data_IF_299433920093
#
_entry.id   IF_299433920093
#
_cell.length_a   1.000
_cell.length_b   1.000
_cell.length_c   1.000
_cell.angle_alpha   90.00
_cell.angle_beta   90.00
_cell.angle_gamma   90.00
#
_symmetry.space_group_name_H-M   'P 1'
#
loop_
_entity.id
_entity.type
_entity.pdbx_description
1 polymer ?
#
# COMPACT_ATOMS: atom_id res chain seq x y z
N UNK A 1 22.81 1.57 39.56
CA UNK A 1 21.76 0.38 40.42
C UNK A 1 20.77 -0.01 39.54
N UNK A 2 21.14 -1.31 39.33
CA UNK A 2 19.95 -1.79 38.77
C UNK A 2 20.22 -2.29 37.30
N UNK A 3 20.89 -3.12 36.58
CA UNK A 3 20.93 -4.70 36.87
C UNK A 3 20.23 -5.27 35.73
N UNK A 4 20.66 -5.67 34.79
CA UNK A 4 20.02 -6.35 33.54
C UNK A 4 20.06 -7.68 33.52
N UNK A 5 18.95 -8.53 34.21
CA UNK A 5 19.24 -9.97 34.29
C UNK A 5 19.91 -10.36 33.00
N UNK A 6 20.67 -11.15 32.96
CA UNK A 6 21.57 -12.07 32.31
C UNK A 6 20.75 -13.05 32.01
N UNK A 7 20.46 -13.72 30.98
CA UNK A 7 19.58 -14.86 30.55
C UNK A 7 20.40 -15.64 30.83
N UNK A 8 19.38 -16.74 31.95
CA UNK A 8 19.40 -18.00 32.50
C UNK A 8 19.94 -19.39 31.20
N UNK A 9 20.04 -19.20 30.17
CA UNK A 9 20.80 -20.01 29.16
C UNK A 9 22.23 -19.60 29.21
N UNK A 10 22.62 -18.92 29.72
CA UNK A 10 24.17 -18.42 29.16
C UNK A 10 25.38 -19.43 30.00
N UNK A 11 24.34 -18.89 31.87
CA UNK A 11 24.71 -19.64 32.86
C UNK A 11 24.31 -21.05 32.38
N UNK A 12 23.57 -21.92 32.10
CA UNK A 12 23.30 -23.24 31.90
C UNK A 12 24.37 -23.95 30.64
N UNK A 13 24.90 -23.26 29.44
CA UNK A 13 26.00 -23.39 28.76
C UNK A 13 27.37 -23.44 29.64
N UNK A 14 27.72 -22.44 30.15
CA UNK A 14 28.75 -22.13 31.11
C UNK A 14 29.14 -22.99 31.98
N UNK A 15 27.73 -23.53 32.72
CA UNK A 15 27.71 -24.80 33.86
C UNK A 15 27.90 -25.98 33.29
N UNK A 16 27.00 -25.70 32.15
CA UNK A 16 27.80 -27.30 31.17
C UNK A 16 28.62 -27.37 30.72
N UNK A 17 29.26 -26.88 30.74
CA UNK A 17 31.25 -26.83 29.62
C UNK A 17 31.78 -27.20 31.29
N UNK A 18 31.74 -26.51 32.48
CA UNK A 18 32.25 -26.75 33.01
C UNK A 18 32.07 -28.32 34.15
N UNK A 19 30.78 -28.50 33.98
CA UNK A 19 30.89 -29.81 34.28
C UNK A 19 30.78 -30.82 33.17
N UNK A 20 31.56 -30.76 32.07
CA UNK A 20 31.88 -31.77 30.93
C UNK A 20 32.99 -31.97 31.09
N UNK A 21 33.80 -30.76 31.81
CA UNK A 21 35.01 -30.96 31.81
C UNK A 21 35.47 -31.94 32.92
N UNK A 22 34.93 -31.95 33.79
CA UNK A 22 34.94 -32.96 34.35
C UNK A 22 34.59 -34.60 34.03
N UNK A 23 34.30 -34.44 33.09
CA UNK A 23 33.06 -35.88 32.78
C UNK A 23 34.50 -36.18 31.46
N UNK A 24 35.03 -35.05 30.92
CA UNK A 24 36.26 -35.60 29.84
C UNK A 24 37.47 -36.46 30.28
N UNK A 25 38.06 -35.82 31.37
CA UNK A 25 38.92 -36.44 32.43
C UNK A 25 38.67 -38.17 32.65
N UNK A 26 37.57 -38.47 32.52
CA UNK A 26 37.26 -39.65 33.22
C UNK A 26 36.40 -40.56 32.00
N UNK A 27 36.90 -39.90 30.74
CA UNK A 27 36.37 -40.99 29.48
C UNK A 27 37.23 -41.28 28.17
N UNK A 28 38.55 -40.57 28.29
CA UNK A 28 39.33 -40.84 27.00
C UNK A 28 39.02 -40.42 25.66
N UNK A 29 38.24 -39.28 26.04
CA UNK A 29 37.85 -38.46 24.66
C UNK A 29 39.93 -38.01 24.10
N UNK A 30 39.87 -38.28 22.73
CA UNK A 30 41.46 -37.63 22.01
C UNK A 30 41.15 -36.56 22.52
N UNK A 31 42.57 -35.62 22.44
CA UNK A 31 42.49 -33.85 22.69
C UNK A 31 42.57 -33.73 20.76
N UNK A 32 42.20 -34.33 19.66
CA UNK A 32 41.92 -34.55 18.25
C UNK A 32 40.42 -34.18 18.26
N UNK A 33 39.85 -34.93 18.86
CA UNK A 33 38.55 -34.79 18.85
C UNK A 33 37.73 -33.35 19.36
N UNK A 34 38.35 -33.06 20.50
CA UNK A 34 37.99 -32.15 21.24
C UNK A 34 38.34 -30.68 20.04
N UNK A 35 39.61 -30.48 19.76
CA UNK A 35 40.30 -29.49 19.08
C UNK A 35 39.54 -29.65 17.82
N UNK A 36 38.75 -30.89 17.65
CA UNK A 36 38.05 -30.23 15.54
C UNK A 36 36.87 -29.67 15.99
N UNK A 37 36.22 -30.40 17.38
CA UNK A 37 34.53 -29.85 17.82
C UNK A 37 34.65 -28.26 18.47
N UNK A 38 35.95 -27.51 18.92
CA UNK A 38 36.38 -26.24 19.17
C UNK A 38 36.08 -25.68 17.46
N UNK A 39 36.73 -26.26 16.61
CA UNK A 39 37.15 -25.86 15.80
C UNK A 39 36.02 -25.45 14.82
N UNK A 40 35.28 -26.39 14.67
CA UNK A 40 33.65 -26.42 13.97
C UNK A 40 33.10 -25.46 14.92
N UNK A 41 32.70 -25.08 15.94
CA UNK A 41 31.89 -24.40 16.90
C UNK A 41 32.44 -22.93 16.75
N UNK A 42 33.67 -22.85 16.59
CA UNK A 42 34.44 -21.46 16.18
C UNK A 42 34.35 -21.14 14.76
N UNK A 43 33.68 -21.78 13.43
CA UNK A 43 33.74 -21.65 12.23
C UNK A 43 32.06 -21.27 12.12
N UNK A 44 31.09 -22.14 12.56
CA UNK A 44 30.29 -22.00 13.15
C UNK A 44 29.87 -20.15 13.43
N UNK A 45 30.29 -20.37 14.63
CA UNK A 45 29.55 -19.05 15.39
C UNK A 45 30.75 -18.03 14.86
N UNK A 46 31.84 -17.75 13.51
CA UNK A 46 32.31 -17.25 12.95
C UNK A 46 31.48 -16.57 11.57
N UNK A 47 30.46 -17.79 11.18
CA UNK A 47 29.54 -17.73 10.32
C UNK A 47 28.12 -17.30 10.23
N UNK A 48 28.02 -17.61 12.05
CA UNK A 48 26.49 -17.03 12.20
C UNK A 48 26.74 -15.09 12.61
N UNK A 49 28.69 -14.78 13.05
CA UNK A 49 28.50 -13.06 13.21
C UNK A 49 28.11 -12.98 11.84
N UNK A 50 29.00 -13.63 10.37
CA UNK A 50 28.65 -13.35 9.02
C UNK A 50 27.67 -13.16 8.79
N UNK A 51 26.65 -13.62 8.91
CA UNK A 51 25.75 -13.93 8.82
C UNK A 51 24.82 -12.37 9.47
N UNK A 52 24.99 -12.25 10.91
CA UNK A 52 24.63 -11.18 11.57
C UNK A 52 24.99 -9.75 10.97
N UNK A 53 26.12 -9.76 10.38
CA UNK A 53 26.63 -8.68 10.08
C UNK A 53 26.69 -8.50 8.62
N UNK A 54 26.12 -9.12 7.90
CA UNK A 54 25.33 -9.36 6.52
C UNK A 54 23.74 -8.80 6.53
N UNK A 55 23.39 -9.33 7.50
CA UNK A 55 21.80 -8.89 7.89
C UNK A 55 21.67 -7.61 8.43
N UNK A 56 22.97 -7.06 9.07
CA UNK A 56 22.29 -5.46 9.25
C UNK A 56 23.02 -4.51 8.51
N UNK A 57 24.33 -4.84 7.09
CA UNK A 57 24.48 -4.52 6.66
C UNK A 57 23.19 -4.44 5.70
N UNK A 58 22.56 -4.90 4.97
CA UNK A 58 21.10 -5.34 4.65
C UNK A 58 19.97 -4.84 5.21
N UNK A 59 20.08 -4.57 6.25
CA UNK A 59 19.21 -3.57 6.74
C UNK A 59 19.55 -2.34 6.81
N UNK A 60 20.68 -1.90 7.14
CA UNK A 60 21.02 -0.72 6.90
C UNK A 60 20.51 0.24 5.31
N UNK A 61 21.21 -0.63 4.71
CA UNK A 61 21.36 -0.43 3.39
C UNK A 61 19.58 -0.43 2.38
N UNK A 62 18.57 -1.24 3.70
CA UNK A 62 17.35 -0.82 2.93
C UNK A 62 16.77 0.31 3.78
N UNK A 63 17.60 0.77 4.56
CA UNK A 63 17.09 1.89 5.78
C UNK A 63 17.41 3.13 4.98
N UNK A 64 18.68 3.08 4.22
CA UNK A 64 19.29 4.34 3.79
C UNK A 64 18.80 4.77 2.45
N UNK A 65 18.27 3.34 1.47
CA UNK A 65 17.44 3.03 0.43
C UNK A 65 16.06 3.95 0.72
N UNK A 66 15.16 3.47 2.07
CA UNK A 66 14.18 3.75 1.67
C UNK A 66 13.98 5.40 2.71
N UNK A 67 14.93 6.12 3.07
CA UNK A 67 15.50 7.40 3.27
C UNK A 67 15.68 7.96 1.70
N UNK A 68 16.58 7.94 1.30
CA UNK A 68 16.42 8.67 0.20
C UNK A 68 15.33 8.68 -0.78
N UNK A 69 14.41 7.39 -0.85
CA UNK A 69 13.17 7.54 -1.53
C UNK A 69 12.55 8.66 -1.21
N UNK A 70 12.02 8.65 0.34
CA UNK A 70 11.41 9.19 0.80
C UNK A 70 11.75 10.87 0.52
N UNK A 71 13.32 11.01 0.60
CA UNK A 71 13.58 12.31 0.50
C UNK A 71 13.60 13.21 -0.95
N UNK A 72 13.35 12.12 -2.16
CA UNK A 72 12.30 12.44 -3.57
C UNK A 72 11.24 13.11 -3.05
N UNK A 73 10.09 12.35 -2.41
CA UNK A 73 8.87 12.26 -2.12
C UNK A 73 8.89 13.63 -1.58
N UNK A 74 9.23 13.75 -0.24
CA UNK A 74 9.20 15.20 0.77
C UNK A 74 9.29 16.46 0.00
N UNK A 75 10.44 15.90 -0.90
CA UNK A 75 10.95 17.27 -1.73
C UNK A 75 9.70 17.95 -2.72
N UNK A 76 9.74 16.79 -3.76
CA UNK A 76 8.55 16.85 -4.89
C UNK A 76 7.29 17.39 -4.33
N UNK A 77 7.14 16.73 -2.68
CA UNK A 77 5.62 17.08 -2.39
C UNK A 77 5.81 18.36 -1.82
N UNK A 78 6.71 18.86 -1.20
CA UNK A 78 6.83 20.55 -0.84
C UNK A 78 6.49 21.35 -1.47
N UNK A 79 7.49 21.35 -3.19
CA UNK A 79 7.05 22.01 -4.45
C UNK A 79 5.64 21.90 -4.60
N UNK A 80 5.02 20.37 -5.14
CA UNK A 80 3.75 20.71 -5.64
C UNK A 80 3.10 21.48 -4.72
N UNK A 81 2.84 21.43 -3.03
CA UNK A 81 2.18 22.07 -2.46
C UNK A 81 2.21 23.26 -2.43
N UNK A 82 3.42 23.68 -2.80
CA UNK A 82 3.77 25.32 -2.66
C UNK A 82 2.91 25.58 -4.10
N UNK A 83 3.39 25.22 -5.14
CA UNK A 83 2.67 25.47 -6.37
C UNK A 83 1.03 25.79 -5.87
N UNK A 84 0.30 24.64 -5.09
CA UNK A 84 -0.86 25.25 -5.03
C UNK A 84 -1.98 25.92 -3.75
N UNK A 85 -0.61 25.98 -2.85
CA UNK A 85 -1.09 27.06 -2.08
C UNK A 85 -0.62 29.02 -2.71
N UNK A 86 -0.44 28.79 -3.25
CA UNK A 86 -0.35 30.05 -4.64
C UNK A 86 -1.61 30.21 -4.95
N UNK A 87 -2.16 29.33 -5.58
CA UNK A 87 -3.70 29.80 -6.42
C UNK A 87 -4.63 29.50 -5.15
N UNK A 88 -4.37 28.33 -4.62
CA UNK A 88 -6.14 27.78 -3.24
C UNK A 88 -5.77 28.03 -2.02
N UNK A 89 -4.86 28.98 -1.45
CA UNK A 89 -4.39 29.27 -0.01
C UNK A 89 -4.65 27.73 1.25
N UNK A 90 -5.14 26.61 0.51
CA UNK A 90 -5.12 25.15 1.26
C UNK A 90 -4.62 24.84 -0.06
N UNK A 91 -3.95 23.74 0.08
CA UNK A 91 -3.40 21.88 -0.33
C UNK A 91 -4.54 21.15 -0.54
N UNK A 92 -4.61 20.98 -1.49
CA UNK A 92 -5.69 19.85 -1.57
C UNK A 92 -4.81 18.74 -2.66
N UNK A 93 -4.53 17.44 -2.08
CA UNK A 93 -3.89 16.28 -2.87
C UNK A 93 -4.58 14.72 -2.83
N UNK A 94 -4.15 13.95 -3.83
CA UNK A 94 -4.49 12.90 -3.91
C UNK A 94 -4.21 11.81 -2.77
N UNK A 95 -5.22 11.19 -2.00
CA UNK A 95 -5.22 10.10 -0.88
C UNK A 95 -5.32 8.58 -1.34
N UNK A 96 -5.45 7.84 -0.30
CA UNK A 96 -5.71 6.69 -1.08
C UNK A 96 -6.57 6.08 -1.48
N UNK A 97 -7.87 7.35 -1.15
CA UNK A 97 -9.31 6.90 -1.62
C UNK A 97 -9.96 8.37 -2.29
N UNK A 98 -9.11 9.26 -2.62
CA UNK A 98 -9.54 10.52 -3.10
C UNK A 98 -8.34 10.79 -4.18
N UNK A 99 -8.58 11.00 -5.73
CA UNK A 99 -8.43 11.56 -6.82
C UNK A 99 -8.57 13.10 -6.51
N UNK A 100 -7.22 13.70 -6.79
CA UNK A 100 -7.21 15.39 -6.72
C UNK A 100 -6.38 15.35 -8.05
N UNK A 101 -6.93 16.14 -9.55
CA UNK A 101 -5.89 16.19 -10.49
C UNK A 101 -6.24 17.79 -10.91
N UNK A 102 -4.75 18.44 -10.96
CA UNK A 102 -4.87 19.80 -11.17
C UNK A 102 -4.75 20.43 -12.77
N UNK A 103 -5.32 21.16 -13.25
CA UNK A 103 -4.72 21.86 -14.41
C UNK A 103 -3.18 22.01 -14.39
N UNK A 104 -2.59 22.41 -15.74
CA UNK A 104 -0.99 22.94 -15.63
C UNK A 104 -0.58 24.07 -15.06
N UNK A 105 -1.73 25.32 -15.00
CA UNK A 105 -1.67 26.54 -14.25
C UNK A 105 -2.28 26.07 -12.38
N UNK A 106 -2.75 25.69 -12.04
CA UNK A 106 -3.61 25.12 -10.86
C UNK A 106 -4.79 25.94 -10.92
N UNK A 107 -5.24 26.26 -11.92
CA UNK A 107 -6.67 26.98 -12.03
C UNK A 107 -7.77 26.51 -11.90
N UNK A 108 -7.63 24.99 -12.47
CA UNK A 108 -8.79 24.14 -12.37
C UNK A 108 -8.26 23.03 -11.26
N UNK A 109 -9.57 22.48 -10.47
CA UNK A 109 -9.21 21.40 -9.56
C UNK A 109 -10.35 20.02 -9.61
N UNK A 110 -10.09 18.94 -10.48
CA UNK A 110 -10.76 17.99 -10.12
C UNK A 110 -11.06 17.14 -9.08
N UNK A 111 -11.82 16.78 -8.39
CA UNK A 111 -11.89 15.58 -7.17
C UNK A 111 -12.68 14.79 -7.04
N UNK A 112 -12.21 13.12 -7.25
CA UNK A 112 -13.09 12.21 -6.79
C UNK A 112 -13.05 11.58 -5.50
N UNK A 113 -13.99 11.37 -4.84
CA UNK A 113 -14.06 11.08 -3.85
C UNK A 113 -14.67 9.54 -3.43
N UNK A 114 -14.10 8.43 -3.63
CA UNK A 114 -14.33 7.55 -3.93
C UNK A 114 -15.08 6.68 -3.15
N UNK A 115 -14.54 7.05 -1.71
CA UNK A 115 -15.29 6.08 -0.71
C UNK A 115 -16.66 7.09 -0.31
N UNK A 116 -16.82 8.52 -0.36
CA UNK A 116 -18.33 9.13 -0.32
C UNK A 116 -19.26 9.15 -1.85
N UNK A 117 -18.26 8.80 -2.74
CA UNK A 117 -19.44 8.53 -4.06
C UNK A 117 -19.42 10.18 -4.60
N UNK A 118 -18.89 10.93 -4.34
CA UNK A 118 -18.69 12.23 -4.93
C UNK A 118 -17.70 12.73 -5.82
N UNK A 119 -17.84 13.89 -6.68
CA UNK A 119 -16.88 14.69 -8.13
C UNK A 119 -17.12 16.06 -7.23
N UNK A 120 -16.22 16.72 -7.22
CA UNK A 120 -15.98 18.19 -7.47
C UNK A 120 -15.46 18.47 -8.45
N UNK A 121 -15.78 19.44 -9.05
CA UNK A 121 -14.90 20.60 -9.97
C UNK A 121 -15.03 21.81 -9.60
N UNK A 122 -13.63 22.66 -9.20
CA UNK A 122 -13.79 23.67 -9.19
C UNK A 122 -12.46 24.17 -9.99
N UNK A 123 -13.43 25.71 -10.08
CA UNK A 123 -12.65 26.26 -11.12
C UNK A 123 -12.34 27.98 -10.53
N UNK A 124 -10.85 28.72 -10.56
CA UNK A 124 -10.94 29.69 -10.73
C UNK A 124 -11.48 30.66 -11.57
N UNK A 125 -12.16 31.40 -11.55
CA UNK A 125 -12.44 32.74 -12.81
C UNK A 125 -12.61 33.96 -12.17
N UNK A 126 -12.40 34.62 -12.71
CA UNK A 126 -12.57 36.63 -13.01
C UNK A 126 -13.96 36.54 -12.08
N UNK A 127 -14.09 37.72 -11.77
CA UNK A 127 -15.24 38.11 -10.42
C UNK A 127 -16.75 38.47 -11.76
N UNK A 128 -16.54 38.86 -12.73
CA UNK A 128 -17.22 39.04 -13.73
C UNK A 128 -17.55 38.02 -14.62
N UNK A 129 -17.21 36.58 -14.20
CA UNK A 129 -17.42 35.92 -15.39
C UNK A 129 -18.82 35.42 -15.23
N UNK A 130 -19.98 35.35 -15.80
CA UNK A 130 -21.31 35.86 -16.08
C UNK A 130 -21.78 33.95 -16.54
N UNK A 131 -21.03 33.07 -16.29
CA UNK A 131 -21.81 31.64 -17.14
C UNK A 131 -20.48 30.93 -16.16
N UNK A 132 -20.33 30.27 -14.96
CA UNK A 132 -19.72 29.84 -14.41
C UNK A 132 -19.66 27.93 -14.53
N UNK A 133 -21.14 28.29 -14.54
CA UNK A 133 -21.77 26.67 -14.35
C UNK A 133 -21.25 25.86 -15.80
N UNK A 134 -21.22 27.01 -17.08
CA UNK A 134 -20.99 26.09 -18.54
C UNK A 134 -19.43 25.92 -18.19
N UNK A 135 -18.65 26.39 -17.37
CA UNK A 135 -17.16 26.06 -17.16
C UNK A 135 -17.39 24.86 -16.36
N UNK A 136 -17.83 24.63 -15.47
CA UNK A 136 -17.66 23.56 -14.50
C UNK A 136 -18.14 22.44 -15.53
N UNK A 137 -19.47 22.35 -16.13
CA UNK A 137 -20.02 21.40 -17.28
C UNK A 137 -18.73 20.84 -17.79
N UNK A 138 -18.15 21.63 -18.55
CA UNK A 138 -17.29 21.59 -19.67
C UNK A 138 -16.00 20.76 -18.76
N UNK A 139 -15.55 20.81 -18.01
CA UNK A 139 -14.41 20.17 -16.86
C UNK A 139 -14.99 19.48 -15.80
N UNK A 140 -16.23 18.75 -15.91
CA UNK A 140 -16.67 17.80 -15.74
C UNK A 140 -16.99 16.75 -16.57
N UNK A 141 -17.40 16.95 -17.52
CA UNK A 141 -17.53 15.97 -19.36
C UNK A 141 -15.63 15.79 -19.20
N UNK A 142 -14.60 16.88 -19.09
CA UNK A 142 -13.27 16.45 -19.57
C UNK A 142 -12.65 14.86 -18.48
N UNK A 143 -13.48 15.47 -17.10
CA UNK A 143 -12.86 14.50 -16.04
C UNK A 143 -13.50 13.32 -16.14
N UNK A 144 -14.79 13.09 -16.76
CA UNK A 144 -15.23 11.63 -17.24
C UNK A 144 -14.74 11.10 -18.51
N UNK A 145 -14.23 11.96 -19.55
CA UNK A 145 -13.07 11.22 -20.24
C UNK A 145 -11.96 11.01 -19.86
N UNK A 146 -11.71 11.52 -18.97
CA UNK A 146 -9.81 11.27 -18.27
C UNK A 146 -9.88 9.93 -17.96
N UNK A 147 -8.53 9.29 -18.18
CA UNK A 147 -8.62 7.93 -18.35
C UNK A 147 -7.54 8.00 -17.31
N UNK A 148 -6.67 6.99 -16.32
CA UNK A 148 -5.61 6.81 -15.64
C UNK A 148 -4.45 7.46 -16.00
N UNK A 149 -3.93 6.47 -17.39
CA UNK A 149 -3.01 7.12 -18.13
C UNK A 149 -2.84 8.53 -18.48
N UNK A 150 -4.09 9.22 -18.93
CA UNK A 150 -3.94 10.64 -18.78
C UNK A 150 -3.87 11.36 -17.52
N UNK A 151 -4.21 10.69 -16.50
CA UNK A 151 -4.15 11.34 -15.18
C UNK A 151 -2.41 11.57 -14.77
N UNK A 152 -2.17 10.26 -14.48
CA UNK A 152 -0.52 10.15 -14.97
C UNK A 152 -0.06 10.58 -15.11
N UNK A 153 -0.15 10.99 -16.63
CA UNK A 153 0.69 12.24 -17.32
C UNK A 153 0.55 13.52 -17.05
N UNK A 154 -0.59 14.22 -16.37
CA UNK A 154 -0.94 15.44 -16.27
C UNK A 154 -0.33 15.50 -14.10
N UNK A 155 -0.21 14.55 -13.68
CA UNK A 155 -0.09 14.56 -12.87
C UNK A 155 1.82 15.22 -12.25
N UNK A 156 2.15 16.33 -11.97
CA UNK A 156 2.82 17.08 -11.76
C UNK A 156 4.26 16.50 -10.76
N UNK A 157 3.48 16.26 -9.67
CA UNK A 157 4.04 15.44 -8.35
C UNK A 157 4.81 14.06 -8.81
N UNK A 158 3.77 13.59 -9.45
CA UNK A 158 4.34 12.25 -10.00
C UNK A 158 5.49 12.10 -10.62
N UNK A 159 5.15 12.99 -12.15
CA UNK A 159 6.51 13.00 -12.74
C UNK A 159 7.56 13.36 -12.14
N UNK A 160 7.74 14.35 -11.37
CA UNK A 160 8.45 14.92 -10.59
C UNK A 160 9.32 13.75 -9.92
N UNK A 161 8.58 12.89 -8.64
CA UNK A 161 9.33 11.77 -8.24
C UNK A 161 9.83 10.65 -9.44
N UNK A 162 9.23 10.60 -10.51
CA UNK A 162 9.57 9.21 -11.18
C UNK A 162 11.01 9.79 -12.05
N UNK A 163 10.84 11.06 -12.83
CA UNK A 163 11.82 11.78 -12.92
C UNK A 163 13.67 11.52 -11.98
N UNK A 164 13.21 11.56 -11.08
CA UNK A 164 14.71 12.12 -9.55
C UNK A 164 14.90 10.45 -9.70
N UNK A 165 14.17 9.63 -9.70
CA UNK A 165 13.85 8.05 -9.47
C UNK A 165 15.08 7.52 -10.28
N UNK A 166 14.78 7.50 -11.93
CA UNK A 166 15.47 7.14 -12.84
C UNK A 166 16.93 8.01 -12.85
N UNK A 167 17.07 9.19 -11.93
CA UNK A 167 18.50 9.44 -11.61
C UNK A 167 19.08 8.80 -11.09
N UNK A 168 18.75 8.41 -10.04
CA UNK A 168 19.17 8.03 -8.63
C UNK A 168 19.49 6.08 -8.77
N UNK A 169 18.62 5.73 -9.55
CA UNK A 169 18.57 4.21 -9.06
C UNK A 169 19.25 3.55 -10.69
N UNK A 170 19.93 2.49 -10.48
CA UNK A 170 20.42 2.25 -11.65
C UNK A 170 19.04 1.54 -12.42
N UNK A 171 19.01 1.79 -13.92
CA UNK A 171 18.24 0.84 -14.86
C UNK A 171 17.51 -0.13 -14.80
N UNK A 172 19.08 -1.08 -14.29
CA UNK A 172 19.09 -2.62 -14.25
C UNK A 172 17.82 -3.37 -12.66
N UNK A 173 17.91 -1.89 -11.39
CA UNK A 173 17.62 -1.54 -10.50
C UNK A 173 16.22 -0.93 -10.17
N UNK A 174 15.44 -0.53 -11.41
CA UNK A 174 14.18 -0.09 -11.67
C UNK A 174 13.39 -0.59 -12.45
N UNK A 175 12.06 -1.01 -11.89
CA UNK A 175 11.07 -1.38 -13.19
C UNK A 175 9.99 -0.78 -13.10
N UNK A 176 9.84 -0.34 -14.92
CA UNK A 176 8.66 0.79 -15.45
C UNK A 176 7.72 -0.09 -15.98
N UNK A 177 6.51 0.56 -16.16
CA UNK A 177 5.39 -0.23 -17.40
C UNK A 177 4.74 1.55 -17.46
N UNK A 178 3.63 1.09 -18.77
CA UNK A 178 2.66 2.14 -18.86
C UNK A 178 1.40 1.81 -18.34
N UNK A 179 0.98 2.79 -17.55
CA UNK A 179 -0.32 3.53 -17.05
C UNK A 179 -1.15 2.98 -18.20
N UNK A 180 -2.01 2.36 -17.65
CA UNK A 180 -3.53 1.50 -18.17
C UNK A 180 -4.79 2.35 -18.65
N UNK A 181 -5.74 2.61 -19.40
CA UNK A 181 -6.20 3.62 -20.13
C UNK A 181 -7.89 3.54 -19.41
N UNK A 182 -7.79 2.81 -18.35
CA UNK A 182 -8.96 2.40 -17.56
C UNK A 182 -9.71 4.14 -16.99
N UNK A 183 -10.90 4.26 -16.79
CA UNK A 183 -11.87 5.82 -16.72
C UNK A 183 -11.19 6.12 -15.05
N UNK A 184 -11.22 7.20 -14.96
CA UNK A 184 -10.98 7.84 -13.81
C UNK A 184 -12.54 7.57 -12.99
N UNK A 185 -13.29 7.54 -13.83
CA UNK A 185 -14.92 7.95 -12.94
C UNK A 185 -15.66 7.49 -14.12
N UNK A 186 -15.77 7.22 -14.99
CA UNK A 186 -16.97 7.31 -15.96
C UNK A 186 -17.79 6.33 -16.15
N UNK A 187 -16.93 4.66 -15.83
CA UNK A 187 -17.47 3.77 -15.45
C UNK A 187 -18.49 4.10 -14.39
N UNK A 188 -17.85 4.46 -13.38
CA UNK A 188 -18.73 4.64 -11.76
C UNK A 188 -20.07 4.84 -12.11
N UNK A 189 -19.99 6.13 -13.25
CA UNK A 189 -21.13 7.25 -13.26
C UNK A 189 -22.03 6.29 -14.24
N UNK A 190 -21.79 5.77 -15.86
CA UNK A 190 -22.14 5.41 -16.68
C UNK A 190 -22.50 3.92 -16.75
N UNK A 191 -22.30 3.41 -15.36
CA UNK A 191 -22.19 1.65 -15.04
C UNK A 191 -21.62 0.84 -16.13
N UNK A 192 -20.75 1.23 -16.88
CA UNK A 192 -20.41 1.17 -18.23
C UNK A 192 -18.58 0.87 -18.20
N UNK A 193 -18.27 -0.69 -18.35
CA UNK A 193 -16.25 -0.65 -18.11
C UNK A 193 -16.16 0.33 -19.26
N UNK A 194 -16.44 0.38 -20.39
CA UNK A 194 -15.55 1.39 -21.54
C UNK A 194 -17.02 2.31 -22.23
N UNK A 195 -17.48 3.09 -21.29
CA UNK A 195 -18.55 4.39 -21.85
C UNK A 195 -18.20 4.64 -23.72
N UNK A 196 -18.98 5.14 -24.27
CA UNK A 196 -18.78 5.52 -25.29
C UNK A 196 -19.48 7.21 -25.07
N UNK A 197 -19.00 7.95 -26.09
CA UNK A 197 -19.26 9.83 -25.83
C UNK A 197 -20.62 9.70 -25.67
N UNK A 198 -21.60 9.23 -26.45
CA UNK A 198 -23.20 9.08 -26.01
C UNK A 198 -23.23 8.92 -25.50
N UNK A 199 -22.71 7.28 -24.28
CA UNK A 199 -23.29 7.08 -23.00
C UNK A 199 -22.68 8.32 -21.64
N UNK A 200 -21.58 8.42 -22.07
CA UNK A 200 -20.92 10.08 -21.23
C UNK A 200 -22.06 11.16 -21.10
N UNK A 201 -22.31 11.62 -22.26
CA UNK A 201 -23.04 12.49 -22.94
C UNK A 201 -24.89 12.44 -22.26
N UNK A 202 -24.75 11.10 -22.35
CA UNK A 202 -26.38 10.73 -21.63
C UNK A 202 -26.28 10.81 -20.21
N UNK A 203 -25.45 10.41 -19.72
CA UNK A 203 -25.45 10.32 -18.10
C UNK A 203 -24.96 11.99 -17.75
N UNK A 204 -24.41 12.58 -18.23
CA UNK A 204 -24.41 13.93 -17.73
C UNK A 204 -25.33 14.72 -17.37
N UNK A 205 -26.75 14.62 -18.15
CA UNK A 205 -28.17 14.89 -17.23
C UNK A 205 -28.15 14.70 -15.86
N UNK A 206 -28.28 13.26 -15.56
CA UNK A 206 -28.23 12.78 -14.53
C UNK A 206 -27.41 13.26 -13.51
N UNK A 207 -26.26 13.60 -13.76
CA UNK A 207 -24.80 13.75 -12.54
C UNK A 207 -25.67 15.07 -12.66
N UNK A 208 -26.24 16.53 -13.59
CA UNK A 208 -26.21 17.61 -13.43
C UNK A 208 -27.60 18.07 -12.46
N UNK A 209 -28.57 17.01 -12.24
CA UNK A 209 -29.62 16.82 -11.75
C UNK A 209 -29.01 16.30 -10.20
N UNK A 210 -28.39 16.12 -9.83
CA UNK A 210 -27.53 16.24 -8.43
C UNK A 210 -27.18 17.22 -8.02
N UNK A 211 -26.01 18.38 -9.12
CA UNK A 211 -25.15 19.17 -8.65
C UNK A 211 -25.82 20.53 -7.63
N UNK A 212 -24.88 20.93 -6.81
CA UNK A 212 -24.73 21.56 -5.90
C UNK A 212 -23.62 22.65 -6.41
N UNK A 213 -23.84 24.36 -6.10
CA UNK A 213 -22.91 24.73 -6.57
C UNK A 213 -22.56 26.10 -5.31
N UNK A 214 -21.15 26.07 -5.50
CA UNK A 214 -20.77 27.11 -4.23
C UNK A 214 -19.57 28.07 -4.98
N UNK A 215 -19.97 29.23 -4.72
CA UNK A 215 -19.13 30.59 -5.32
C UNK A 215 -18.64 30.97 -3.70
N UNK A 216 -17.09 30.71 -3.84
CA UNK A 216 -16.45 31.99 -3.04
C UNK A 216 -15.09 32.79 -3.28
N UNK A 217 -15.05 33.63 -2.56
CA UNK A 217 -13.82 34.27 -3.18
C UNK A 217 -12.88 33.59 -3.46
N UNK A 218 -11.62 33.90 -4.14
CA UNK A 218 -10.41 33.24 -4.75
C UNK A 218 -9.31 33.40 -3.59
N UNK A 219 -9.04 32.87 -3.03
CA UNK A 219 -8.04 33.09 -1.28
C UNK A 219 -6.53 33.44 -1.89
N UNK A 220 -6.60 33.59 -2.65
CA UNK A 220 -4.78 34.14 -3.39
C UNK A 220 -4.80 34.77 -4.52
N UNK A 221 -5.88 35.20 -5.25
CA UNK A 221 -6.51 35.69 -6.68
C UNK A 221 -7.22 36.96 -6.39
N UNK A 222 -6.81 37.80 -6.66
CA UNK A 222 -7.58 39.26 -6.36
C UNK A 222 -8.58 39.78 -7.40
N UNK A 223 -9.69 39.55 -7.19
CA UNK A 223 -10.38 39.90 -8.06
C UNK A 223 -11.43 38.70 -8.97
N UNK A 224 -10.92 37.74 -8.08
CA UNK A 224 -11.50 36.11 -8.30
C UNK A 224 -11.95 35.41 -7.40
N UNK A 225 -13.07 34.52 -8.43
CA UNK A 225 -13.65 33.80 -7.42
C UNK A 225 -13.78 32.52 -7.62
N UNK A 226 -13.64 31.75 -6.57
CA UNK A 226 -13.99 30.02 -7.47
C UNK A 226 -15.17 28.82 -7.19
N UNK A 227 -15.89 29.05 -8.72
CA UNK A 227 -16.76 28.49 -8.27
C UNK A 227 -16.47 26.73 -8.04
N UNK A 228 -17.47 26.00 -7.52
CA UNK A 228 -17.47 24.55 -7.03
C UNK A 228 -18.90 23.97 -7.46
N UNK A 229 -18.75 23.05 -8.40
CA UNK A 229 -19.23 22.21 -8.92
C UNK A 229 -19.37 20.70 -7.77
N UNK A 230 -20.44 20.20 -7.42
CA UNK A 230 -20.12 19.13 -6.62
C UNK A 230 -21.53 18.01 -7.41
N UNK A 231 -20.83 17.39 -7.93
CA UNK A 231 -22.39 16.00 -8.35
C UNK A 231 -21.83 14.19 -7.65
N UNK A 232 -22.94 13.67 -6.93
CA UNK A 232 -23.16 11.98 -6.83
C UNK A 232 -23.14 11.58 -8.12
N UNK A 233 -21.66 10.41 -7.37
CA UNK A 233 -22.29 9.38 -8.57
C UNK A 233 -22.75 8.43 -8.26
N UNK A 234 -23.58 7.11 -9.02
CA UNK A 234 -24.80 6.31 -8.77
C UNK A 234 -23.99 5.31 -7.15
N UNK A 235 -24.75 5.23 -6.88
CA UNK A 235 -24.56 4.18 -5.40
C UNK A 235 -23.90 2.80 -6.12
N UNK A 236 -24.12 2.62 -7.24
CA UNK A 236 -23.89 0.93 -8.03
C UNK A 236 -21.99 1.30 -8.42
N UNK A 237 -22.08 2.50 -8.29
CA UNK A 237 -20.23 3.17 -9.25
C UNK A 237 -19.17 2.21 -8.75
N UNK A 238 -19.44 1.82 -7.16
CA UNK A 238 -18.55 0.93 -6.64
C UNK A 238 -18.14 -0.34 -7.19
N UNK A 239 -19.45 -0.75 -7.16
CA UNK A 239 -19.56 -2.30 -7.70
C UNK A 239 -19.27 -2.53 -8.88
N UNK A 240 -19.63 -1.51 -10.07
CA UNK A 240 -19.10 -1.17 -11.54
C UNK A 240 -17.47 -1.34 -11.57
N UNK A 241 -16.78 -0.80 -10.64
CA UNK A 241 -15.50 -0.52 -10.58
C UNK A 241 -14.50 -1.50 -9.78
N UNK A 242 -15.15 -2.51 -9.20
CA UNK A 242 -14.71 -3.96 -8.86
C UNK A 242 -15.11 -4.77 -9.98
N UNK A 243 -16.38 -5.04 -10.34
CA UNK A 243 -16.10 -5.91 -11.70
C UNK A 243 -15.20 -5.32 -13.12
N UNK A 244 -14.37 -3.88 -13.21
CA UNK A 244 -13.66 -3.54 -13.95
C UNK A 244 -12.12 -4.18 -13.62
N UNK A 245 -11.94 -4.70 -12.61
CA UNK A 245 -10.77 -5.09 -12.10
C UNK A 245 -11.22 -6.92 -12.30
N UNK A 246 -11.64 -7.23 -11.98
CA UNK A 246 -12.17 -8.48 -11.55
C UNK A 246 -11.76 -9.82 -12.48
N UNK A 247 -11.92 -9.28 -13.47
CA UNK A 247 -10.51 -10.22 -14.18
C UNK A 247 -9.36 -10.28 -14.55
N UNK A 248 -8.91 -8.87 -13.90
CA UNK A 248 -7.34 -9.33 -13.53
C UNK A 248 -7.29 -9.71 -11.99
N UNK A 249 -7.78 -9.26 -11.39
CA UNK A 249 -8.14 -10.27 -9.98
C UNK A 249 -8.10 -11.60 -10.22
N UNK A 250 -9.04 -12.36 -10.79
CA UNK A 250 -8.68 -13.92 -11.11
C UNK A 250 -7.99 -14.41 -11.71
N UNK A 251 -7.45 -13.94 -12.78
CA UNK A 251 -6.05 -14.00 -13.40
C UNK A 251 -4.87 -14.23 -12.63
N UNK A 252 -4.98 -13.12 -11.72
CA UNK A 252 -3.60 -13.24 -10.55
C UNK A 252 -3.71 -13.92 -9.62
N UNK A 253 -5.18 -13.46 -9.07
CA UNK A 253 -5.21 -14.95 -7.94
C UNK A 253 -4.95 -16.45 -8.47
N UNK A 254 -5.53 -16.73 -9.37
CA UNK A 254 -5.53 -18.38 -9.65
C UNK A 254 -3.68 -18.92 -9.41
N UNK A 255 -2.86 -17.71 -10.05
CA UNK A 255 -1.65 -18.57 -10.02
C UNK A 255 -1.00 -18.26 -8.99
N UNK A 256 -1.41 -18.10 -7.84
CA UNK A 256 -1.15 -18.04 -6.70
C UNK A 256 -1.96 -18.83 -5.38
N UNK A 257 -3.04 -19.26 -6.03
CA UNK A 257 -4.19 -19.82 -4.64
C UNK A 257 -4.56 -18.80 -4.03
N UNK A 258 -4.84 -17.62 -4.06
CA UNK A 258 -5.45 -16.79 -3.59
C UNK A 258 -6.61 -16.31 -3.34
N UNK A 259 -7.70 -16.12 -2.60
CA UNK A 259 -9.29 -16.19 -2.85
C UNK A 259 -9.53 -14.88 -3.44
N UNK A 260 -9.92 -14.77 -4.65
CA UNK A 260 -10.88 -12.98 -4.99
C UNK A 260 -11.11 -12.42 -4.60
N UNK A 261 -12.09 -13.03 -3.27
CA UNK A 261 -12.87 -12.08 -3.09
C UNK A 261 -11.87 -11.57 -2.00
N UNK A 262 -10.75 -12.25 -1.14
CA UNK A 262 -10.21 -11.32 -0.39
C UNK A 262 -9.38 -10.29 -1.31
N UNK A 263 -8.93 -10.46 -2.21
CA UNK A 263 -8.27 -9.66 -3.02
C UNK A 263 -9.23 -7.97 -3.35
N UNK A 264 -10.59 -8.33 -3.77
CA UNK A 264 -11.39 -7.03 -3.52
C UNK A 264 -11.60 -6.60 -2.51
N UNK A 265 -11.85 -7.36 -1.57
CA UNK A 265 -11.52 -6.89 -0.02
C UNK A 265 -10.79 -5.83 0.14
N UNK A 266 -9.40 -6.32 0.25
CA UNK A 266 -8.38 -5.64 0.17
C UNK A 266 -8.43 -4.49 -0.50
N UNK A 267 -8.69 -4.66 -1.64
CA UNK A 267 -8.29 -3.40 -2.29
C UNK A 267 -9.33 -2.15 -2.60
N UNK A 268 -11.01 -2.41 -2.44
CA UNK A 268 -11.81 -1.90 -1.28
C UNK A 268 -11.07 -1.09 -0.31
N UNK A 269 -10.74 -1.85 0.49
CA UNK A 269 -10.27 -1.10 1.53
C UNK A 269 -9.09 -0.01 1.54
N UNK A 270 -8.02 -0.40 1.00
CA UNK A 270 -6.97 0.19 0.46
C UNK A 270 -7.61 1.66 -0.29
N UNK A 271 -8.05 1.46 -1.22
CA UNK A 271 -8.35 2.72 -2.56
C UNK A 271 -9.54 2.47 -2.38
N UNK A 272 -10.28 2.04 -2.09
CA UNK A 272 -12.18 2.06 -2.64
C UNK A 272 -11.62 1.89 -4.23
N UNK A 273 -11.14 1.51 -5.27
CA UNK A 273 -10.96 0.94 -6.38
C UNK A 273 -10.32 2.84 -7.01
N UNK A 274 -9.98 3.44 -6.42
CA UNK A 274 -9.10 4.52 -7.08
C UNK A 274 -8.11 3.86 -7.39
N UNK A 275 -7.93 4.24 -9.34
CA UNK A 275 -6.89 3.90 -9.95
C UNK A 275 -5.49 4.73 -9.67
N UNK A 276 -5.56 6.03 -9.23
CA UNK A 276 -4.48 6.46 -8.98
C UNK A 276 -4.13 7.19 -7.52
N UNK A 277 -4.50 5.88 -6.75
CA UNK A 277 -4.44 6.13 -5.03
C UNK A 277 -3.31 6.36 -4.45
N UNK A 278 -2.99 7.07 -3.82
CA UNK A 278 -1.57 7.59 -3.19
C UNK A 278 -1.73 7.89 -1.84
N UNK A 279 -0.98 7.19 -1.03
CA UNK A 279 -0.78 7.58 0.08
C UNK A 279 0.40 8.74 0.69
N UNK A 280 0.31 9.15 2.04
CA UNK A 280 1.44 9.74 2.37
C UNK A 280 2.50 9.09 2.62
N UNK A 281 2.47 8.19 2.99
CA UNK A 281 3.51 7.23 3.30
C UNK A 281 3.51 6.62 1.73
N UNK A 282 4.66 6.74 1.00
CA UNK A 282 4.81 6.49 -0.35
C UNK A 282 4.21 5.04 -0.98
N UNK A 283 2.93 4.75 -1.09
CA UNK A 283 2.16 3.62 -1.39
C UNK A 283 1.11 3.87 -2.74
N UNK A 284 1.03 3.09 -3.89
CA UNK A 284 0.50 3.58 -4.94
C UNK A 284 -0.09 2.45 -5.33
N UNK A 285 -1.53 2.95 -6.36
CA UNK A 285 -2.42 2.13 -6.75
C UNK A 285 -2.99 1.50 -6.04
N UNK A 286 -4.38 0.46 -6.97
CA UNK A 286 -5.21 0.14 -6.24
C UNK A 286 -5.29 -0.74 -5.17
N UNK A 287 -4.20 -1.29 -4.80
CA UNK A 287 -3.45 -2.48 -3.85
C UNK A 287 -2.43 -1.63 -2.27
N UNK A 288 -2.30 -0.42 -2.56
CA UNK A 288 -1.14 0.30 -2.33
C UNK A 288 -0.11 -0.40 -1.69
N UNK A 289 0.50 -0.75 -2.81
CA UNK A 289 2.17 -0.86 -2.46
C UNK A 289 3.22 -0.19 -2.18
N UNK A 290 4.00 -0.24 -1.37
CA UNK A 290 5.01 0.82 -0.89
C UNK A 290 6.09 -0.10 -1.71
N UNK A 291 6.68 0.83 -2.75
CA UNK A 291 7.95 0.37 -3.64
C UNK A 291 9.03 -0.58 -3.10
N UNK A 292 9.60 0.24 -2.11
CA UNK A 292 10.81 -0.41 -0.93
C UNK A 292 10.26 -1.38 -0.19
N UNK A 293 9.23 -1.90 0.57
CA UNK A 293 8.92 -3.39 1.24
C UNK A 293 8.11 -4.04 0.52
N UNK A 294 6.77 -3.98 0.54
CA UNK A 294 5.92 -4.91 0.03
C UNK A 294 6.46 -4.80 -1.51
N UNK A 295 6.87 -4.16 -2.44
CA UNK A 295 7.26 -4.42 -3.66
C UNK A 295 8.94 -5.16 -4.21
N UNK A 296 9.39 -5.24 -2.99
CA UNK A 296 10.88 -5.93 -2.80
C UNK A 296 10.29 -7.27 -2.74
N UNK A 297 9.79 -7.29 -1.87
CA UNK A 297 9.07 -9.24 -1.43
C UNK A 297 8.42 -9.45 -2.82
N UNK A 298 7.38 -8.67 -3.59
CA UNK A 298 6.75 -9.33 -4.71
C UNK A 298 7.56 -9.33 -5.93
N UNK A 299 8.54 -7.92 -6.38
CA UNK A 299 8.82 -8.28 -7.68
C UNK A 299 9.68 -9.39 -7.64
N UNK A 300 10.58 -10.25 -6.55
CA UNK A 300 10.91 -11.61 -6.56
C UNK A 300 10.16 -12.36 -6.40
N UNK A 301 8.82 -12.52 -6.62
CA UNK A 301 7.73 -13.47 -6.88
C UNK A 301 7.19 -13.34 -8.18
N UNK A 302 6.76 -12.40 -8.46
CA UNK A 302 6.32 -11.56 -10.09
C UNK A 302 7.28 -11.76 -11.21
N UNK A 303 8.71 -10.97 -10.66
CA UNK A 303 9.23 -10.86 -11.99
C UNK A 303 10.47 -11.67 -11.76
N UNK A 304 10.87 -12.48 -10.91
CA UNK A 304 12.35 -12.95 -10.67
C UNK A 304 13.23 -12.51 -9.84
N UNK A 305 12.98 -11.05 -10.14
CA UNK A 305 14.17 -10.36 -9.74
C UNK A 305 13.56 -9.15 -8.45
N UNK A 306 15.14 -8.90 -7.58
CA UNK A 306 14.88 -8.00 -6.73
C UNK A 306 15.28 -6.26 -6.77
N UNK A 307 13.82 -5.76 -7.59
CA UNK A 307 14.12 -4.52 -7.87
C UNK A 307 13.25 -3.43 -7.42
N UNK A 308 13.30 -2.47 -7.59
CA UNK A 308 12.11 -1.08 -7.22
C UNK A 308 11.54 -0.70 -8.13
N UNK A 309 10.39 -0.70 -7.71
CA UNK A 309 8.82 -0.34 -8.66
C UNK A 309 8.55 1.07 -8.88
N UNK A 310 8.57 1.51 -10.21
CA UNK A 310 8.28 2.97 -10.15
C UNK A 310 6.88 3.51 -9.83
N UNK A 311 6.52 4.43 -9.70
CA UNK A 311 5.35 5.01 -9.47
C UNK A 311 4.33 4.61 -10.95
N UNK A 312 4.76 4.76 -12.28
CA UNK A 312 4.54 4.24 -13.65
C UNK A 312 4.10 2.64 -13.53
N UNK A 313 4.87 1.84 -12.92
CA UNK A 313 4.84 0.14 -12.98
C UNK A 313 3.68 0.13 -11.65
N UNK A 314 3.43 1.02 -10.83
CA UNK A 314 2.54 0.38 -9.89
C UNK A 314 1.07 1.39 -9.93
N UNK A 315 1.21 2.59 -10.94
CA UNK A 315 -0.51 2.94 -11.35
C UNK A 315 -0.70 2.13 -12.48
N UNK A 316 -0.16 1.21 -12.94
CA UNK A 316 -0.26 0.11 -14.25
C UNK A 316 -1.55 -0.67 -12.96
N UNK A 317 -2.97 -1.18 -12.93
CA UNK A 317 -3.83 -1.54 -12.36
C UNK A 317 -3.36 -3.39 -12.70
N UNK A 318 -3.58 -3.64 -13.94
CA UNK A 318 -2.48 -4.97 -13.87
C UNK A 318 -1.49 -5.51 -12.55
N UNK A 319 -0.32 -4.86 -12.97
CA UNK A 319 0.53 -4.89 -12.66
C UNK A 319 0.46 -4.60 -10.98
N UNK A 320 -0.15 -3.23 -10.31
CA UNK A 320 -0.34 -3.38 -9.39
C UNK A 320 -1.53 -4.47 -8.65
N UNK A 321 -2.06 -5.11 -9.01
CA UNK A 321 -2.72 -6.26 -8.33
C UNK A 321 -2.30 -7.66 -8.50
N UNK A 322 -1.21 -7.55 -9.50
CA UNK A 322 0.53 -8.85 -9.54
C UNK A 322 0.77 -8.60 -8.12
N UNK A 323 0.99 -7.36 -7.66
CA UNK A 323 2.23 -7.52 -6.47
C UNK A 323 1.25 -7.46 -5.16
N UNK A 324 0.43 -6.83 -4.90
CA UNK A 324 -0.84 -7.08 -4.14
C UNK A 324 -1.29 -8.61 -4.10
N UNK A 325 -1.25 -9.66 -4.80
CA UNK A 325 -1.32 -10.93 -4.71
C UNK A 325 -0.66 -11.59 -4.58
N UNK A 326 0.27 -11.23 -5.00
CA UNK A 326 1.85 -12.03 -4.58
C UNK A 326 2.19 -11.79 -3.54
N UNK A 327 2.47 -10.65 -2.62
CA UNK A 327 2.07 -10.12 -1.36
C UNK A 327 1.47 -10.78 -0.44
N UNK A 328 0.08 -10.92 -0.75
CA UNK A 328 -0.98 -12.11 -0.32
C UNK A 328 -0.60 -13.36 0.35
N UNK A 329 0.29 -13.77 -1.17
CA UNK A 329 0.90 -15.01 -0.70
C UNK A 329 1.81 -15.26 0.03
N UNK A 330 2.84 -14.38 0.01
CA UNK A 330 4.56 -14.01 0.98
C UNK A 330 3.72 -14.32 2.41
N UNK A 331 2.48 -13.06 2.37
CA UNK A 331 2.05 -13.49 3.68
C UNK A 331 1.49 -14.47 4.14
N UNK A 332 1.01 -15.34 4.01
CA UNK A 332 -0.09 -16.39 3.74
C UNK A 332 1.00 -18.04 3.65
N UNK A 333 1.90 -17.84 2.91
CA UNK A 333 2.41 -19.31 2.38
C UNK A 333 4.22 -19.04 2.99
N UNK A 334 4.35 -18.20 3.30
CA UNK A 334 5.69 -17.82 3.74
C UNK A 334 6.31 -17.41 5.47
N UNK A 335 5.53 -16.47 5.63
CA UNK A 335 5.61 -15.38 6.82
C UNK A 335 5.08 -16.14 7.98
N UNK A 336 3.36 -16.43 7.68
CA UNK A 336 2.60 -16.79 8.26
C UNK A 336 2.55 -18.26 8.22
N UNK A 337 3.44 -19.24 7.41
CA UNK A 337 2.84 -20.63 7.24
C UNK A 337 2.79 -21.50 8.53
N UNK A 338 3.37 -20.92 9.64
CA UNK A 338 3.37 -21.59 10.46
C UNK A 338 1.93 -21.26 11.38
N UNK A 339 1.09 -20.76 11.07
CA UNK A 339 -0.15 -20.59 11.44
C UNK A 339 -0.98 -21.68 10.91
N UNK A 340 -1.46 -23.00 11.17
CA UNK A 340 -2.28 -23.82 10.84
C UNK A 340 -3.52 -23.79 10.46
N UNK A 341 -4.46 -23.41 11.24
CA UNK A 341 -5.79 -22.98 11.09
C UNK A 341 -6.05 -21.93 9.81
N UNK A 342 -6.51 -22.36 8.87
CA UNK A 342 -6.62 -21.54 7.41
C UNK A 342 -7.34 -19.91 7.79
N UNK A 343 -8.46 -20.32 8.88
CA UNK A 343 -9.17 -19.30 9.43
C UNK A 343 -8.45 -17.91 10.60
N UNK A 344 -7.56 -18.49 11.43
CA UNK A 344 -7.02 -17.95 11.91
C UNK A 344 -5.55 -16.84 11.41
N UNK A 345 -4.98 -17.80 10.30
CA UNK A 345 -4.10 -17.31 9.45
C UNK A 345 -4.38 -16.54 8.52
N UNK A 346 -5.96 -16.24 8.06
CA UNK A 346 -6.68 -15.20 7.17
C UNK A 346 -6.32 -13.82 7.78
N UNK A 347 -7.03 -13.99 9.38
CA UNK A 347 -7.18 -13.03 10.27
C UNK A 347 -5.73 -12.72 10.07
N UNK A 348 -4.65 -13.16 10.35
CA UNK A 348 -3.45 -12.66 10.55
C UNK A 348 -2.83 -12.06 9.39
N UNK A 349 -3.17 -12.45 8.28
CA UNK A 349 -2.89 -12.33 6.37
C UNK A 349 -3.44 -10.89 6.57
N UNK A 350 -4.31 -10.68 6.45
CA UNK A 350 -5.23 -9.57 6.58
C UNK A 350 -4.64 -8.06 7.70
N UNK A 351 -4.59 -8.22 8.67
CA UNK A 351 -3.57 -7.73 9.55
C UNK A 351 -2.08 -7.33 9.68
N UNK A 352 -1.29 -8.34 8.71
CA UNK A 352 -0.12 -8.21 8.57
C UNK A 352 0.03 -7.58 7.29
N UNK A 353 -1.00 -7.57 6.19
CA UNK A 353 -1.13 -6.86 5.25
C UNK A 353 -1.16 -5.17 5.25
N UNK A 354 -1.36 -4.98 6.31
CA UNK A 354 -1.44 -2.96 6.92
C UNK A 354 -0.49 -2.89 7.60
N UNK A 355 -0.14 -3.79 8.53
CA UNK A 355 0.82 -3.46 9.73
C UNK A 355 2.29 -4.52 9.64
N UNK A 356 1.91 -5.60 9.24
CA UNK A 356 3.48 -6.36 8.94
C UNK A 356 3.53 -7.59 9.64
N UNK A 357 3.75 -8.47 9.65
CA UNK A 357 3.79 -10.19 10.39
C UNK A 357 4.56 -10.03 11.78
N UNK A 358 5.62 -9.47 11.75
CA UNK A 358 6.30 -8.35 13.11
C UNK A 358 5.01 -7.82 14.30
N UNK A 359 4.42 -7.06 13.78
CA UNK A 359 3.20 -6.45 14.81
C UNK A 359 1.98 -7.48 15.10
N UNK A 360 1.66 -8.19 14.30
CA UNK A 360 0.81 -9.49 14.41
C UNK A 360 1.58 -10.37 15.60
N UNK A 361 2.79 -10.65 15.61
CA UNK A 361 3.61 -11.10 15.87
C UNK A 361 3.76 -10.56 18.07
N UNK A 362 3.75 -9.40 18.01
CA UNK A 362 3.49 -8.51 18.95
C UNK A 362 2.49 -8.35 18.99
N UNK A 363 1.48 -8.89 19.09
CA UNK A 363 -0.07 -8.54 19.64
C UNK A 363 -0.26 -9.70 20.64
N UNK A 364 0.19 -11.05 19.71
CA UNK A 364 0.22 -12.63 20.70
C UNK A 364 1.43 -12.47 21.72
N UNK A 365 2.53 -11.99 21.41
CA UNK A 365 3.89 -12.67 22.12
C UNK A 365 4.32 -11.26 23.07
N UNK A 366 4.01 -9.98 22.79
CA UNK A 366 4.92 -8.68 23.41
C UNK A 366 5.98 -8.60 21.85
N UNK A 367 6.73 -9.31 21.59
CA UNK A 367 7.56 -9.50 20.64
C UNK A 367 7.53 -9.82 18.93
N UNK A 368 8.46 -9.55 17.92
CA UNK A 368 8.22 -9.85 16.64
C UNK A 368 8.41 -10.93 16.06
N UNK A 369 8.45 -11.78 16.94
CA UNK A 369 8.82 -13.49 16.39
C UNK A 369 7.64 -14.16 15.97
N UNK A 370 8.05 -14.47 14.50
CA UNK A 370 6.29 -14.76 14.27
C UNK A 370 6.36 -16.56 14.28
N UNK A 371 7.32 -17.34 14.59
CA UNK A 371 7.36 -18.77 14.97
C UNK A 371 6.86 -19.04 16.53
N UNK A 372 7.37 -17.97 17.55
CA UNK A 372 6.49 -18.26 19.14
C UNK A 372 5.59 -17.56 18.77
N UNK A 373 4.92 -16.53 18.08
CA UNK A 373 3.62 -16.24 17.89
C UNK A 373 3.03 -17.53 17.37
N UNK A 374 3.13 -17.85 16.33
CA UNK A 374 2.33 -18.86 15.72
C UNK A 374 1.94 -20.29 17.00
N UNK A 375 3.33 -20.89 17.79
CA UNK A 375 2.69 -21.61 18.81
C UNK A 375 1.68 -21.15 19.53
N UNK A 376 1.70 -19.59 19.64
CA UNK A 376 0.48 -19.36 20.35
C UNK A 376 -1.02 -19.29 19.70
N UNK A 377 -0.81 -18.48 18.77
CA UNK A 377 -2.13 -18.54 17.87
C UNK A 377 -2.74 -20.09 17.68
N UNK A 378 -1.80 -21.14 17.38
CA UNK A 378 -2.38 -22.26 17.02
C UNK A 378 -3.25 -23.28 18.19
N UNK A 379 -2.50 -22.12 19.60
CA UNK A 379 -3.47 -23.11 20.78
C UNK A 379 -5.06 -22.83 21.23
N UNK A 380 -5.36 -21.42 20.07
CA UNK A 380 -6.75 -20.66 20.12
C UNK A 380 -7.13 -20.87 19.25
N UNK A 381 -8.90 -21.12 19.12
CA UNK A 381 -9.97 -20.46 18.11
C UNK A 381 -9.47 -19.42 17.44
N UNK A 382 -10.39 -19.89 16.04
CA UNK A 382 -9.97 -18.38 15.32
C UNK A 382 -10.91 -17.74 15.95
N UNK A 383 -12.43 -17.28 16.07
CA UNK A 383 -12.67 -16.33 17.22
C UNK A 383 -11.51 -15.30 18.04
N UNK A 384 -11.20 -16.62 19.04
CA UNK A 384 -10.23 -15.55 19.57
C UNK A 384 -8.92 -15.13 19.55
N UNK A 385 -8.83 -15.71 17.95
CA UNK A 385 -7.03 -15.02 17.97
C UNK A 385 -7.60 -13.47 16.63
N UNK A 386 -8.90 -13.33 16.39
CA UNK A 386 -9.56 -12.55 15.69
C UNK A 386 -9.96 -11.56 17.16
N UNK A 387 -10.76 -11.62 18.03
CA UNK A 387 -10.72 -10.79 19.28
C UNK A 387 -9.04 -10.37 19.83
N UNK A 388 -7.72 -10.76 19.92
CA UNK A 388 -6.64 -10.71 19.93
C UNK A 388 -6.31 -9.47 19.26
N UNK A 389 -6.52 -9.59 18.08
CA UNK A 389 -5.84 -8.44 17.22
C UNK A 389 -6.84 -7.30 16.95
N UNK A 390 -8.09 -7.54 17.06
CA UNK A 390 -9.03 -6.77 17.10
C UNK A 390 -9.18 -5.73 18.40
N UNK A 391 -7.95 -6.44 19.56
CA UNK A 391 -8.12 -5.63 20.55
C UNK A 391 -6.09 -4.79 20.76
N UNK A 392 -5.17 -6.07 20.58
CA UNK A 392 -4.34 -5.58 20.96
C UNK A 392 -3.12 -5.15 19.91
N UNK A 393 -3.55 -4.78 18.69
CA UNK A 393 -2.96 -4.51 17.83
C UNK A 393 -2.29 -3.33 17.96
N UNK A 394 -1.56 -2.45 17.91
CA UNK A 394 -0.75 -1.06 18.24
C UNK A 394 -1.52 -0.19 17.79
N UNK A 395 -2.09 -0.15 16.37
CA UNK A 395 -2.49 0.76 15.60
C UNK A 395 -4.15 0.94 15.74
N UNK A 396 -4.72 1.82 15.83
CA UNK A 396 -6.72 1.69 15.80
C UNK A 396 -7.11 1.55 14.35
N UNK A 397 -5.77 2.30 13.38
CA UNK A 397 -5.93 2.05 11.85
C UNK A 397 -6.22 0.20 11.52
N UNK A 398 -5.52 -0.11 11.71
CA UNK A 398 -4.99 -1.51 11.68
C UNK A 398 -5.99 -2.37 12.33
N UNK A 399 -6.47 -1.96 13.34
CA UNK A 399 -7.95 -2.77 14.50
C UNK A 399 -8.89 -2.55 13.43
N UNK A 400 -9.10 -1.55 12.80
CA UNK A 400 -10.31 -0.84 12.07
C UNK A 400 -10.19 -1.84 10.79
N UNK A 401 -9.14 -2.16 10.41
CA UNK A 401 -8.45 -2.06 8.64
C UNK A 401 -8.91 -3.93 8.62
N UNK A 402 -8.59 -4.67 9.60
CA UNK A 402 -8.98 -6.46 9.97
C UNK A 402 -10.61 -6.51 10.18
N UNK A 403 -11.17 -5.06 10.57
CA UNK A 403 -12.69 -5.56 10.43
C UNK A 403 -13.22 -4.85 9.49
N UNK A 404 -12.85 -4.02 8.72
CA UNK A 404 -13.39 -4.21 7.28
C UNK A 404 -12.96 -4.99 6.10
N UNK A 405 -11.95 -5.55 6.15
CA UNK A 405 -11.44 -6.57 5.33
C UNK A 405 -12.61 -7.40 5.24
N UNK A 406 -12.56 -8.24 6.84
CA UNK A 406 -12.95 -9.38 7.03
C UNK A 406 -14.57 -8.97 6.74
N UNK A 407 -15.16 -7.96 6.78
CA UNK A 407 -17.16 -7.69 6.28
C UNK A 407 -17.10 -7.80 5.19
N UNK A 408 -15.55 -7.37 4.18
CA UNK A 408 -15.92 -7.20 3.03
C UNK A 408 -15.55 -8.84 2.04
N UNK A 409 -15.09 -9.71 2.66
CA UNK A 409 -14.79 -10.80 1.62
C UNK A 409 -16.07 -11.53 1.49
N UNK A 410 -17.05 -11.49 2.23
CA UNK A 410 -18.72 -12.29 2.14
C UNK A 410 -18.82 -11.37 0.72
N UNK A 411 -19.26 -10.54 1.08
CA UNK A 411 -19.80 -9.25 -0.19
C UNK A 411 -18.78 -9.51 -2.09
N UNK A 412 -18.28 -9.78 -1.88
CA UNK A 412 -17.41 -10.54 -3.17
C UNK A 412 -17.10 -12.07 -3.55
N UNK A 413 -17.91 -12.92 -2.36
CA UNK A 413 -18.03 -14.31 -2.86
C UNK A 413 -19.38 -14.62 -3.66
N UNK A 414 -20.56 -13.75 -2.94
CA UNK A 414 -21.83 -13.74 -3.36
C UNK A 414 -22.16 -13.79 -5.01
#
# INVERSE_FOLDING_TARGET
MGGFKMNVRCAVALRGAALALCFALICGVTASAWAEGMADAQSEFAAFKSDEADFERYKTGIADEYAAYKAIIDEEFASYRSKILKVWGVPEVSTKKTYVGYSSDFKVKKVVDYEKGVIKVSVVVPASEKKPEKVLEGHLKDLMHQSAKGAYKADQFTAGVEKKLKKQVAPSQLEQADVGSKPIVADMVTGKLRPSDKEIDASMAGLMGTATTAVKKAPKQAGANVVTLEVKIPSTGRAVKARAYLPDVKRQAAKRGVDPALVLAVMETESAFNPMARSYVPAYGLMQIVPKSAGRDASKVVLGKDVVLSPSYLYNGRNNIAMGVAYLYILNDRYLASVKNPESRLYCVIAAYNTGAGNVARAFIGTTNIEKAAKKINSMPPEKVYKVLVRKLPHKETRDYLQRVSMRIPTYRA
#
